data_IF_610417034382
#
_entry.id   IF_610417034382
#
_cell.length_a   1.000
_cell.length_b   1.000
_cell.length_c   1.000
_cell.angle_alpha   90.00
_cell.angle_beta   90.00
_cell.angle_gamma   90.00
#
_symmetry.space_group_name_H-M   'P 1'
#
loop_
_entity.id
_entity.type
_entity.pdbx_description
1 polymer ?
#
# COMPACT_ATOMS: atom_id res chain seq x y z
N UNK A 1 -6.14 11.56 -14.53
CA UNK A 1 -6.02 11.75 -13.55
C UNK A 1 -5.30 10.92 -12.17
N UNK A 2 -4.27 10.19 -12.29
CA UNK A 2 -4.03 8.82 -11.50
C UNK A 2 -3.16 9.68 -10.28
N UNK A 3 -4.03 9.45 -9.25
CA UNK A 3 -3.39 10.06 -7.84
C UNK A 3 -2.78 9.34 -7.54
N UNK A 4 -1.27 9.38 -7.45
CA UNK A 4 -0.53 8.62 -7.21
C UNK A 4 -0.66 8.71 -5.49
N UNK A 5 0.07 7.82 -4.27
CA UNK A 5 0.23 8.00 -3.41
C UNK A 5 0.68 9.58 -2.80
N UNK A 6 1.93 9.41 -3.71
CA UNK A 6 2.57 11.03 -3.73
C UNK A 6 1.99 12.08 -3.65
N UNK A 7 0.78 12.42 -4.64
CA UNK A 7 0.15 13.65 -4.52
C UNK A 7 -1.14 13.98 -3.34
N UNK A 8 -1.13 13.01 -2.61
CA UNK A 8 -2.32 13.15 -1.34
C UNK A 8 -1.71 14.25 -0.21
N UNK A 9 -0.17 15.37 -0.18
CA UNK A 9 0.62 15.92 0.37
C UNK A 9 -0.11 17.46 -0.58
N UNK A 10 -1.37 17.83 -0.43
CA UNK A 10 -1.38 19.03 -1.08
C UNK A 10 -1.63 19.98 0.38
N UNK A 11 -0.87 20.33 1.10
CA UNK A 11 -0.56 21.50 2.15
C UNK A 11 0.71 22.14 2.92
N UNK A 12 2.01 21.42 2.28
CA UNK A 12 2.97 22.44 2.66
C UNK A 12 3.73 21.57 3.69
N UNK A 13 3.34 20.40 4.31
CA UNK A 13 3.80 20.08 5.35
C UNK A 13 4.08 18.61 5.16
N UNK A 14 5.56 18.27 4.79
CA UNK A 14 6.59 16.91 4.70
C UNK A 14 5.82 15.99 5.95
N UNK A 15 4.63 15.38 5.64
CA UNK A 15 4.13 14.37 6.51
C UNK A 15 5.15 13.41 6.83
N UNK A 16 5.42 13.43 8.12
CA UNK A 16 6.94 12.34 8.31
C UNK A 16 6.39 11.04 7.75
N UNK A 17 6.99 10.65 7.16
CA UNK A 17 6.53 9.13 6.25
C UNK A 17 6.68 8.13 7.39
N UNK A 18 7.44 8.53 8.28
CA UNK A 18 7.19 7.68 9.20
C UNK A 18 6.13 7.15 10.29
N UNK A 19 5.69 8.69 10.45
CA UNK A 19 4.15 8.88 11.18
C UNK A 19 2.96 8.05 10.57
N UNK A 20 3.25 9.13 8.91
CA UNK A 20 2.25 7.92 8.07
C UNK A 20 1.96 6.83 7.45
N UNK A 21 3.33 5.91 8.20
CA UNK A 21 3.69 4.61 7.72
C UNK A 21 3.20 4.11 9.06
N UNK A 22 3.48 4.37 10.45
CA UNK A 22 2.54 4.08 11.56
C UNK A 22 1.63 4.10 11.44
N UNK A 23 0.94 5.08 11.06
CA UNK A 23 -0.58 5.35 11.61
C UNK A 23 -1.48 4.17 10.68
N UNK A 24 -0.97 4.30 9.08
CA UNK A 24 -1.54 3.32 7.78
C UNK A 24 -1.20 1.78 8.73
N UNK A 25 -0.29 1.18 9.12
CA UNK A 25 -0.09 0.06 10.13
C UNK A 25 -1.10 -0.59 10.83
N UNK A 26 -1.86 0.51 11.51
CA UNK A 26 -2.33 0.40 12.62
C UNK A 26 -4.09 0.13 11.84
N UNK A 27 -3.91 1.35 10.82
CA UNK A 27 -5.80 1.52 10.22
C UNK A 27 -5.69 0.31 9.11
N UNK A 28 -4.48 0.07 8.36
CA UNK A 28 -4.56 -1.50 7.79
C UNK A 28 -5.01 -2.52 7.94
N UNK A 29 -5.90 -3.10 7.64
CA UNK A 29 -6.33 -5.08 8.25
C UNK A 29 -5.59 -5.68 7.32
N UNK A 30 -4.45 -5.71 7.45
CA UNK A 30 -3.42 -6.38 6.58
C UNK A 30 -3.40 -8.06 5.96
N UNK A 31 -4.39 -8.34 7.18
CA UNK A 31 -4.08 -9.73 7.65
C UNK A 31 -5.96 -10.63 6.56
N UNK A 32 -6.89 -9.29 6.54
CA UNK A 32 -7.76 -9.63 5.82
C UNK A 32 -7.36 -9.25 4.03
N UNK A 33 -6.65 -8.01 3.91
CA UNK A 33 -6.38 -7.55 2.71
C UNK A 33 -5.76 -8.82 2.12
N UNK A 34 -4.43 -9.30 2.49
CA UNK A 34 -4.06 -10.86 2.32
C UNK A 34 -4.76 -11.79 1.82
N UNK A 35 -5.77 -12.26 2.96
CA UNK A 35 -6.68 -13.33 2.37
C UNK A 35 -7.52 -13.08 1.30
N UNK A 36 -7.63 -11.77 0.93
CA UNK A 36 -8.18 -11.28 -0.35
C UNK A 36 -7.54 -11.39 -1.82
N UNK A 37 -6.43 -11.11 -1.38
CA UNK A 37 -5.44 -10.76 -2.53
C UNK A 37 -4.74 -12.53 -2.47
N UNK A 38 -4.32 -12.78 -1.91
CA UNK A 38 -4.46 -14.58 -2.09
C UNK A 38 -5.08 -15.35 -3.07
N UNK A 39 -6.33 -15.24 -3.02
CA UNK A 39 -7.30 -15.76 -4.02
C UNK A 39 -7.29 -15.60 -5.63
N UNK A 40 -6.53 -14.37 -5.55
CA UNK A 40 -6.31 -13.44 -6.81
C UNK A 40 -4.83 -13.47 -7.20
N UNK A 41 -3.87 -14.13 -6.61
CA UNK A 41 -2.41 -14.05 -6.82
C UNK A 41 -2.35 -15.54 -7.12
N UNK A 42 -2.93 -15.75 -8.58
CA UNK A 42 -1.81 -16.99 -9.58
C UNK A 42 -0.94 -16.76 -9.32
N UNK A 43 0.03 -17.81 -8.56
CA UNK A 43 1.27 -18.55 -8.84
C UNK A 43 2.00 -17.91 -9.71
N UNK A 44 2.26 -16.88 -10.30
CA UNK A 44 2.51 -16.12 -11.85
C UNK A 44 4.00 -16.01 -11.44
N UNK A 45 4.78 -16.74 -10.62
CA UNK A 45 6.50 -16.79 -10.75
C UNK A 45 7.04 -18.16 -11.82
N UNK A 46 6.43 -17.99 -12.88
CA UNK A 46 7.51 -18.20 -13.71
C UNK A 46 8.69 -17.11 -13.85
N UNK A 47 10.16 -17.53 -13.03
CA UNK A 47 11.04 -17.21 -13.35
C UNK A 47 10.54 -16.75 -14.99
N UNK A 48 11.18 -15.54 -15.39
CA UNK A 48 11.07 -15.11 -16.81
C UNK A 48 12.70 -15.76 -17.31
N UNK A 49 12.51 -16.72 -18.12
CA UNK A 49 13.61 -17.34 -18.81
C UNK A 49 14.28 -16.05 -19.64
#
# INVERSE_FOLDING_TARGET
>A
MQLSFGDADYNGKRAQREVFLSEMDHLVPWKDLLSLIAQHYLTSGQPGR
#
